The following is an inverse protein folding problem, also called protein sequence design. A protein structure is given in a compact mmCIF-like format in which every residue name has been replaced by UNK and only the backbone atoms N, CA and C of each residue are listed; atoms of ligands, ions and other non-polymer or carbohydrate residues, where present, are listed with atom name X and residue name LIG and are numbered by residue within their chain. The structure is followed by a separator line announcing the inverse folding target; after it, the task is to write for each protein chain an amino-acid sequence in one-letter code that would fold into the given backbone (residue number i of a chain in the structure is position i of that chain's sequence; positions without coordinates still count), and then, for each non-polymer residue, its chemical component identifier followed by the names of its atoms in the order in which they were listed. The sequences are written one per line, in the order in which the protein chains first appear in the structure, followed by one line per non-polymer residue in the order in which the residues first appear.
data_IF_694713110744
#
_entry.id   IF_694713110744
#
_cell.length_a   1.000
_cell.length_b   1.000
_cell.length_c   1.000
_cell.angle_alpha   90.00
_cell.angle_beta   90.00
_cell.angle_gamma   90.00
#
_symmetry.space_group_name_H-M   'P 1'
#
loop_
_entity.id
_entity.type
_entity.pdbx_description
1 polymer ?
#
# COMPACT_ATOMS: atom_id res chain seq x y z
N UNK A 1 8.18 -7.41 -41.75
CA UNK A 1 7.75 -5.74 -41.50
C UNK A 1 7.80 -5.45 -40.53
N UNK A 2 8.44 -4.60 -40.28
CA UNK A 2 8.94 -3.40 -39.17
C UNK A 2 7.13 -2.86 -38.46
N UNK A 3 6.69 -3.70 -37.60
CA UNK A 3 5.19 -2.61 -37.15
C UNK A 3 5.45 -1.36 -37.00
N UNK A 4 4.05 -1.06 -37.81
CA UNK A 4 3.70 0.05 -37.62
C UNK A 4 4.24 1.37 -36.76
N UNK A 5 4.17 0.40 -35.50
CA UNK A 5 4.83 1.35 -33.79
C UNK A 5 5.79 1.66 -34.02
N UNK A 6 6.65 1.16 -34.22
CA UNK A 6 7.90 1.36 -34.54
C UNK A 6 8.77 2.26 -35.41
N UNK A 7 7.19 3.05 -36.21
CA UNK A 7 7.62 3.83 -36.80
C UNK A 7 7.52 6.04 -36.18
N UNK A 8 6.44 5.32 -35.27
CA UNK A 8 5.93 6.37 -34.10
C UNK A 8 6.95 7.40 -33.37
N UNK A 9 6.42 9.04 -33.81
CA UNK A 9 7.68 9.98 -33.13
C UNK A 9 7.79 9.39 -31.51
N UNK A 10 8.66 9.61 -30.89
CA UNK A 10 8.69 9.23 -29.41
C UNK A 10 7.58 10.17 -28.92
N UNK A 11 7.14 11.66 -28.90
CA UNK A 11 6.58 12.49 -28.54
C UNK A 11 5.32 11.98 -28.90
N UNK A 12 4.95 11.14 -29.92
CA UNK A 12 3.27 9.90 -30.16
C UNK A 12 3.50 9.24 -28.98
N UNK A 13 4.39 8.14 -28.63
CA UNK A 13 4.12 7.13 -27.43
C UNK A 13 4.19 8.07 -26.48
N UNK A 14 4.94 9.08 -25.97
CA UNK A 14 5.02 9.34 -25.13
C UNK A 14 3.44 10.00 -24.28
N UNK A 15 2.53 10.66 -25.77
CA UNK A 15 1.31 11.03 -25.36
C UNK A 15 0.37 10.07 -25.40
N UNK A 16 0.55 8.61 -25.87
CA UNK A 16 -0.31 7.42 -25.34
C UNK A 16 0.28 7.30 -24.05
N UNK A 17 0.90 7.12 -23.36
CA UNK A 17 1.28 7.02 -22.09
C UNK A 17 0.24 7.76 -21.40
N UNK A 18 0.04 9.28 -21.59
CA UNK A 18 -0.03 9.79 -20.67
C UNK A 18 -2.02 10.05 -20.58
N UNK A 19 -2.36 9.05 -21.74
CA UNK A 19 -3.85 9.07 -21.82
C UNK A 19 -4.39 7.27 -21.65
N UNK A 20 -3.39 6.50 -20.77
CA UNK A 20 -3.58 5.15 -19.95
C UNK A 20 -4.08 5.59 -18.60
N UNK A 21 -5.00 4.92 -17.99
CA UNK A 21 -5.39 5.49 -16.70
C UNK A 21 -5.56 4.21 -15.53
N UNK A 22 -4.82 2.94 -16.46
CA UNK A 22 -4.51 1.81 -15.74
C UNK A 22 -2.71 1.55 -16.27
N UNK A 23 -2.59 1.14 -14.43
CA UNK A 23 -1.47 0.64 -14.52
C UNK A 23 -0.86 -0.53 -15.26
N UNK A 24 -1.83 -1.50 -15.51
CA UNK A 24 -1.59 -3.01 -16.05
C UNK A 24 -1.67 -2.91 -17.92
N UNK A 25 -2.35 -1.75 -18.26
CA UNK A 25 -2.65 -1.54 -19.73
C UNK A 25 -1.01 -0.61 -20.07
N UNK A 26 -0.48 -0.08 -19.03
CA UNK A 26 0.71 0.83 -19.20
C UNK A 26 1.74 0.11 -19.23
N UNK A 27 1.77 -1.39 -18.32
CA UNK A 27 2.79 -2.30 -17.78
C UNK A 27 3.08 -3.21 -19.51
N UNK A 28 1.61 -3.59 -20.07
CA UNK A 28 1.32 -4.45 -20.87
C UNK A 28 2.05 -3.76 -22.19
N UNK A 29 1.64 -2.33 -22.68
CA UNK A 29 1.77 -1.61 -23.68
C UNK A 29 3.87 -1.62 -23.68
N UNK A 30 4.30 -1.09 -22.20
CA UNK A 30 5.84 -1.20 -22.32
C UNK A 30 6.45 -2.57 -22.35
N UNK A 31 5.93 -3.73 -21.94
CA UNK A 31 6.11 -5.03 -22.38
C UNK A 31 6.19 -5.93 -24.12
N UNK A 32 5.30 -4.90 -24.31
CA UNK A 32 4.81 -5.17 -26.62
C UNK A 32 5.75 -5.26 -26.68
N UNK A 33 6.58 -4.12 -26.80
CA UNK A 33 7.76 -3.82 -27.87
C UNK A 33 8.93 -2.86 -27.34
N UNK A 34 10.11 -3.04 -28.04
CA UNK A 34 11.16 -2.41 -27.50
C UNK A 34 11.17 -0.97 -27.93
N UNK A 35 10.49 -0.51 -28.42
CA UNK A 35 10.11 1.17 -29.19
C UNK A 35 9.56 1.77 -28.19
N UNK A 36 8.21 1.26 -27.50
CA UNK A 36 7.32 1.28 -26.46
C UNK A 36 8.48 1.30 -24.98
N UNK A 37 8.87 0.71 -24.69
CA UNK A 37 9.74 0.48 -23.44
C UNK A 37 10.77 1.60 -23.83
N UNK A 38 11.40 2.18 -24.88
CA UNK A 38 12.31 2.98 -24.93
C UNK A 38 11.90 4.21 -24.62
N UNK A 39 10.82 4.81 -25.18
CA UNK A 39 9.80 5.67 -25.14
C UNK A 39 9.83 5.99 -23.21
N UNK A 40 8.68 4.81 -22.78
CA UNK A 40 8.64 5.04 -21.71
C UNK A 40 10.47 4.93 -20.97
N UNK A 41 11.24 4.79 -20.45
CA UNK A 41 12.58 4.58 -19.94
C UNK A 41 12.86 6.49 -20.68
N UNK A 42 12.41 6.95 -21.41
CA UNK A 42 12.83 8.42 -21.84
C UNK A 42 12.11 9.37 -20.55
N UNK A 43 11.06 9.02 -20.55
CA UNK A 43 9.88 9.82 -19.85
C UNK A 43 9.22 9.49 -18.79
N UNK A 44 9.37 8.27 -18.52
CA UNK A 44 9.11 7.71 -16.88
C UNK A 44 8.99 8.81 -16.05
N UNK A 45 9.68 9.50 -15.06
CA UNK A 45 9.36 10.66 -14.52
C UNK A 45 8.11 11.77 -14.52
N UNK A 46 7.73 11.99 -15.88
CA UNK A 46 6.74 12.76 -16.52
C UNK A 46 5.39 11.59 -16.64
N UNK A 47 5.25 10.26 -16.71
CA UNK A 47 4.37 9.52 -17.57
C UNK A 47 3.93 8.71 -15.82
N UNK A 48 4.57 8.40 -14.65
CA UNK A 48 4.44 7.45 -13.71
C UNK A 48 3.81 8.07 -12.54
N UNK A 49 4.26 9.31 -12.20
CA UNK A 49 3.58 10.37 -11.17
C UNK A 49 2.09 10.56 -11.72
N UNK A 50 1.64 11.49 -12.85
CA UNK A 50 0.60 11.74 -12.96
C UNK A 50 -0.63 9.99 -13.18
N UNK A 51 0.12 9.42 -13.41
CA UNK A 51 -0.61 7.64 -13.52
C UNK A 51 -0.99 7.81 -12.28
N UNK A 52 0.34 7.33 -11.15
CA UNK A 52 -0.31 6.77 -9.84
C UNK A 52 -1.08 7.52 -8.68
N UNK A 53 -1.20 9.01 -9.14
CA UNK A 53 -1.89 10.29 -8.89
C UNK A 53 -3.43 9.43 -9.42
N UNK A 54 -3.88 9.84 -10.38
CA UNK A 54 -5.12 9.17 -11.18
C UNK A 54 -5.53 7.94 -10.73
N UNK A 55 -5.18 6.66 -10.89
CA UNK A 55 -5.24 5.28 -9.89
C UNK A 55 -5.74 5.30 -8.68
N UNK A 56 -4.72 6.03 -7.75
CA UNK A 56 -5.03 6.08 -6.22
C UNK A 56 -6.58 7.01 -5.57
N UNK A 57 -6.41 7.94 -6.46
CA UNK A 57 -7.23 9.08 -6.27
C UNK A 57 -8.72 8.24 -6.53
N UNK A 58 -8.96 7.38 -7.82
CA UNK A 58 -9.73 6.50 -8.13
C UNK A 58 -9.72 5.67 -7.32
N UNK A 59 -9.56 5.45 -6.17
CA UNK A 59 -9.15 4.34 -4.97
C UNK A 59 -9.46 4.91 -3.76
N UNK A 60 -9.20 6.24 -3.31
CA UNK A 60 -8.95 6.88 -2.31
C UNK A 60 -8.32 6.37 -1.27
N UNK A 61 -7.11 6.52 -1.65
CA UNK A 61 -6.03 5.60 -0.71
C UNK A 61 -4.56 5.97 -0.75
N UNK A 62 -4.19 7.02 -1.95
CA UNK A 62 -2.86 7.60 -1.54
C UNK A 62 -2.23 8.00 -0.57
N UNK A 63 -2.76 8.47 -0.44
CA UNK A 63 -1.99 8.84 1.29
C UNK A 63 -1.29 7.29 2.50
N UNK A 64 -2.29 6.39 2.33
CA UNK A 64 -2.04 5.41 3.53
C UNK A 64 -0.81 4.60 2.90
N UNK A 65 -0.92 4.24 1.08
CA UNK A 65 -0.35 3.68 0.41
C UNK A 65 1.42 4.31 -0.07
N UNK A 66 1.31 5.63 0.52
CA UNK A 66 2.53 6.51 0.44
C UNK A 66 2.89 5.97 2.19
N UNK A 67 2.17 6.89 2.85
CA UNK A 67 2.61 6.30 4.56
C UNK A 67 3.45 4.75 4.30
N UNK A 68 2.60 3.69 3.92
CA UNK A 68 3.17 2.14 3.91
C UNK A 68 4.50 2.20 3.44
N UNK A 69 4.94 3.30 2.09
CA UNK A 69 6.26 3.29 1.25
C UNK A 69 7.11 3.92 2.17
N UNK A 70 6.68 4.77 2.93
CA UNK A 70 7.62 5.63 3.59
C UNK A 70 7.90 4.92 5.25
N UNK A 71 7.17 4.25 5.66
CA UNK A 71 7.35 3.58 6.61
C UNK A 71 8.37 2.60 6.78
N UNK A 72 9.22 2.03 5.44
CA UNK A 72 9.75 0.88 5.45
C UNK A 72 11.21 1.14 5.86
N UNK A 73 11.86 0.45 6.99
CA UNK A 73 12.54 0.18 7.41
C UNK A 73 13.02 1.82 8.49
N UNK A 74 11.73 2.29 8.99
CA UNK A 74 11.14 2.73 10.39
C UNK A 74 10.74 1.83 11.31
N UNK A 75 11.76 1.02 11.66
CA UNK A 75 11.22 -0.11 13.00
C UNK A 75 11.44 0.73 14.23
N UNK A 76 10.42 0.54 14.87
CA UNK A 76 10.09 1.28 16.13
C UNK A 76 11.09 1.35 17.72
N UNK A 77 11.82 0.28 17.26
CA UNK A 77 13.33 -0.11 17.85
C UNK A 77 13.74 0.56 18.37
N UNK A 78 13.90 2.02 16.98
CA UNK A 78 15.27 2.52 16.38
C UNK A 78 15.12 3.89 16.70
N UNK A 79 15.24 4.00 18.37
CA UNK A 79 14.53 5.55 18.76
C UNK A 79 14.81 7.01 18.15
N UNK A 80 15.81 6.94 16.96
CA UNK A 80 15.35 7.68 16.13
C UNK A 80 14.37 7.91 15.09
N UNK A 81 14.28 6.78 14.77
CA UNK A 81 12.78 7.20 13.95
C UNK A 81 11.54 7.19 14.48
N UNK A 82 12.02 7.73 16.07
CA UNK A 82 10.02 8.23 16.36
C UNK A 82 9.58 9.12 15.96
N UNK A 83 10.24 10.42 15.90
CA UNK A 83 9.89 11.71 15.23
C UNK A 83 8.73 11.91 13.86
N UNK A 84 9.82 10.41 12.58
CA UNK A 84 9.45 10.08 11.85
C UNK A 84 8.26 9.36 11.96
N UNK A 85 7.83 8.36 12.55
CA UNK A 85 7.17 7.31 12.71
C UNK A 85 5.88 8.19 13.38
N UNK A 86 5.79 9.17 14.24
CA UNK A 86 4.83 10.19 14.69
C UNK A 86 4.48 10.99 13.21
N UNK A 87 5.59 11.45 12.83
CA UNK A 87 4.69 12.74 11.62
C UNK A 87 4.29 11.57 10.33
N UNK A 88 4.66 10.43 10.18
CA UNK A 88 3.64 9.30 9.46
C UNK A 88 2.11 9.36 9.78
N UNK A 89 2.12 8.68 10.81
CA UNK A 89 0.62 8.22 11.29
C UNK A 89 -0.39 9.87 11.81
N UNK A 90 0.78 10.87 11.96
CA UNK A 90 -0.40 12.34 11.98
C UNK A 90 -0.83 12.82 10.96
N UNK A 91 0.02 12.33 9.39
CA UNK A 91 -0.19 12.82 8.15
C UNK A 91 -1.41 11.74 8.00
N UNK A 92 -0.91 10.79 8.12
CA UNK A 92 -2.14 9.73 7.88
C UNK A 92 -3.78 9.84 8.81
N UNK A 93 -3.94 10.38 9.58
CA UNK A 93 -4.99 10.70 10.37
C UNK A 93 -5.71 12.06 10.05
N UNK A 94 -5.03 12.75 9.31
CA UNK A 94 -5.12 14.30 9.31
C UNK A 94 -5.35 14.18 7.08
N UNK A 95 -5.08 12.98 6.89
CA UNK A 95 -5.58 13.49 5.22
C UNK A 95 -6.65 13.92 4.75
N UNK A 96 -7.86 13.71 5.65
CA UNK A 96 -9.43 13.94 5.28
C UNK A 96 -9.19 15.62 5.23
N UNK A 97 -9.05 16.39 6.80
CA UNK A 97 -8.58 17.27 7.20
C UNK A 97 -7.40 18.44 6.59
N UNK A 98 -6.47 17.68 5.66
CA UNK A 98 -5.84 18.32 4.67
C UNK A 98 -6.21 18.55 3.30
N UNK A 99 -6.78 17.27 2.86
CA UNK A 99 -7.89 17.64 1.37
C UNK A 99 -8.60 18.75 1.63
N UNK A 100 -9.69 19.09 2.74
CA UNK A 100 -10.68 19.87 2.96
C UNK A 100 -10.07 21.42 3.20
N UNK A 101 -8.91 21.33 3.70
CA UNK A 101 -8.08 22.64 4.12
C UNK A 101 -7.28 23.10 2.24
N UNK A 102 -7.44 22.02 1.51
CA UNK A 102 -6.35 22.56 0.40
C UNK A 102 -6.68 23.20 -0.80
N UNK A 103 -6.89 24.60 -0.36
CA UNK A 103 -7.12 25.76 -1.00
C UNK A 103 -5.76 26.71 -0.67
N UNK A 104 -4.81 26.10 0.18
CA UNK A 104 -3.04 26.77 0.14
C UNK A 104 -1.85 25.60 -0.77
N UNK A 105 -1.52 26.53 -1.14
CA UNK A 105 -0.32 25.82 -1.51
C UNK A 105 0.85 25.29 -0.67
N UNK A 106 0.16 24.19 0.34
CA UNK A 106 1.38 23.48 1.11
C UNK A 106 1.62 22.38 0.42
N UNK A 107 2.85 21.43 0.10
CA UNK A 107 3.23 20.74 -1.07
C UNK A 107 2.81 19.55 0.36
N UNK A 108 1.79 19.11 -0.59
CA UNK A 108 1.03 17.82 0.25
C UNK A 108 2.27 16.82 -0.03
N UNK A 109 1.75 15.74 1.21
CA UNK A 109 2.78 14.68 1.39
C UNK A 109 1.78 13.53 0.66
N UNK A 110 0.69 13.73 -0.28
CA UNK A 110 0.39 13.12 -0.51
C UNK A 110 0.47 12.72 -2.32
N UNK A 111 1.67 13.50 -3.06
CA UNK A 111 2.46 12.97 -4.26
C UNK A 111 3.41 12.27 -4.01
N UNK A 112 3.91 11.25 -4.83
CA UNK A 112 5.37 10.79 -5.04
C UNK A 112 6.65 11.71 -4.68
N UNK A 113 7.63 11.56 -4.39
CA UNK A 113 8.55 12.72 -4.22
C UNK A 113 9.52 12.50 -5.39
N UNK A 114 9.75 11.04 -5.99
CA UNK A 114 10.41 11.08 -6.59
C UNK A 114 9.96 9.42 -7.12
N UNK A 115 11.11 8.83 -8.48
CA UNK A 115 10.57 7.86 -9.30
C UNK A 115 10.94 6.92 -8.53
N UNK A 116 11.65 6.63 -7.37
CA UNK A 116 11.99 4.92 -6.48
C UNK A 116 10.91 5.46 -5.85
N UNK A 117 9.94 6.31 -5.52
CA UNK A 117 9.22 6.14 -4.44
C UNK A 117 7.77 5.60 -5.09
N UNK A 118 8.08 6.15 -6.77
CA UNK A 118 6.65 6.00 -7.67
C UNK A 118 6.79 3.94 -7.99
N UNK A 119 7.99 3.62 -8.35
CA UNK A 119 8.53 2.55 -7.99
C UNK A 119 7.88 1.36 -7.15
N UNK A 120 8.09 2.08 -6.00
CA UNK A 120 7.78 1.22 -4.64
C UNK A 120 6.08 1.47 -4.48
N UNK A 121 5.62 2.25 -4.71
CA UNK A 121 4.53 2.24 -4.78
C UNK A 121 3.61 1.64 -5.87
N UNK A 122 4.38 1.64 -7.24
CA UNK A 122 3.60 -0.45 -8.52
C UNK A 122 3.70 -1.10 -7.50
N UNK A 123 4.89 -1.17 -7.11
CA UNK A 123 5.19 -2.94 -6.41
C UNK A 123 4.45 -3.06 -5.37
N UNK A 124 3.94 -2.25 -4.44
CA UNK A 124 2.63 -2.36 -3.48
C UNK A 124 1.72 -2.36 -3.99
N UNK A 125 0.96 -1.46 -4.96
CA UNK A 125 -0.39 -1.76 -5.68
C UNK A 125 -0.32 -3.32 -6.78
N UNK A 126 0.71 -3.90 -7.43
CA UNK A 126 0.66 -5.45 -7.40
C UNK A 126 0.56 -6.36 -6.38
N UNK A 127 1.25 -6.13 -4.98
CA UNK A 127 0.96 -7.00 -4.15
C UNK A 127 -0.66 -6.77 -3.46
N UNK A 128 -1.65 -5.51 -3.93
CA UNK A 128 -2.69 -5.31 -3.50
C UNK A 128 -3.59 -6.13 -4.30
N UNK A 129 -3.02 -6.61 -5.44
CA UNK A 129 -4.13 -7.76 -6.50
C UNK A 129 -4.12 -8.67 -5.54
N UNK A 130 -3.66 -9.17 -4.38
CA UNK A 130 -4.09 -10.17 -3.60
C UNK A 130 -5.92 -9.76 -3.01
N UNK A 131 -6.24 -8.71 -2.88
CA UNK A 131 -7.81 -8.89 -3.44
C UNK A 131 -8.99 -9.08 -4.14
N UNK A 132 -8.14 -9.84 -5.60
CA UNK A 132 -8.66 -10.48 -6.23
C UNK A 132 -8.82 -12.02 -5.36
N UNK A 133 -7.56 -12.27 -5.48
CA UNK A 133 -7.62 -13.46 -4.47
C UNK A 133 -8.39 -13.36 -3.42
N UNK A 134 -8.70 -12.51 -2.38
CA UNK A 134 -9.79 -12.49 -1.06
C UNK A 134 -11.04 -12.93 -1.58
N UNK A 135 -11.45 -11.62 -3.08
CA UNK A 135 -13.03 -11.91 -3.40
C UNK A 135 -13.14 -13.46 -3.92
N UNK A 136 -11.76 -14.11 -4.52
CA UNK A 136 -12.78 -15.59 -4.87
C UNK A 136 -12.80 -16.56 -3.63
N UNK A 137 -11.49 -16.30 -2.67
CA UNK A 137 -10.91 -17.52 -2.20
C UNK A 137 -11.83 -17.58 -0.51
N UNK A 138 -12.24 -16.12 0.03
CA UNK A 138 -12.43 -16.03 1.38
C UNK A 138 -13.17 -17.42 2.45
N UNK A 139 -11.88 -18.13 2.67
CA UNK A 139 -12.51 -19.27 3.43
C UNK A 139 -13.17 -18.88 4.62
N UNK A 140 -14.16 -19.94 5.27
CA UNK A 140 -15.01 -19.53 6.50
C UNK A 140 -14.61 -19.59 7.67
N UNK A 141 -13.31 -20.25 7.63
CA UNK A 141 -12.49 -20.01 8.77
C UNK A 141 -11.16 -19.06 9.14
N UNK A 142 -11.32 -18.05 7.94
CA UNK A 142 -10.86 -16.33 7.96
C UNK A 142 -11.36 -15.42 7.46
N UNK A 143 -12.86 -16.07 7.26
CA UNK A 143 -14.24 -14.75 7.24
C UNK A 143 -14.52 -14.21 8.25
N UNK A 144 -14.09 -12.69 8.75
CA UNK A 144 -14.13 -12.17 10.21
C UNK A 144 -15.24 -12.32 10.54
N UNK A 145 -15.48 -12.08 12.04
CA UNK A 145 -16.33 -12.40 13.04
C UNK A 145 -17.63 -12.22 13.10
N UNK A 146 -18.35 -11.49 11.76
CA UNK A 146 -19.63 -10.95 11.58
C UNK A 146 -20.16 -11.71 10.57
N UNK A 147 -19.70 -12.70 9.90
CA UNK A 147 -20.01 -13.48 8.68
C UNK A 147 -20.53 -15.18 9.75
N UNK A 148 -21.89 -14.88 9.27
CA UNK A 148 -22.97 -16.16 10.12
C UNK A 148 -22.27 -17.61 9.31
N UNK A 149 -21.59 -18.74 10.49
CA UNK A 149 -21.17 -19.86 9.71
C UNK A 149 -22.37 -20.85 9.09
N UNK A 150 -22.08 -20.91 7.66
CA UNK A 150 -23.62 -21.78 7.40
C UNK A 150 -24.19 -21.15 5.76
N UNK A 151 -23.91 -19.71 5.64
CA UNK A 151 -24.68 -18.79 4.76
C UNK A 151 -23.69 -18.79 3.26
N UNK A 152 -21.97 -18.82 3.50
CA UNK A 152 -20.97 -18.42 2.56
C UNK A 152 -20.93 -19.39 1.73
N UNK A 153 -20.56 -20.65 1.69
CA UNK A 153 -19.67 -21.75 0.23
C UNK A 153 -20.79 -21.46 -0.68
N UNK A 154 -22.01 -20.81 -0.98
CA UNK A 154 -22.92 -21.16 -2.08
C UNK A 154 -23.49 -19.86 -2.55
N UNK A 155 -23.60 -19.27 -1.94
CA UNK A 155 -24.56 -17.37 -2.34
C UNK A 155 -23.63 -16.29 -2.23
N UNK A 156 -22.42 -16.29 -1.55
CA UNK A 156 -21.51 -15.23 -1.47
C UNK A 156 -20.33 -15.16 -2.15
N UNK A 157 -19.81 -16.06 -2.68
CA UNK A 157 -18.30 -16.07 -3.58
C UNK A 157 -19.24 -16.61 -5.04
N UNK A 158 -18.34 -15.60 -6.12
CA UNK A 158 -16.97 -14.13 -5.39
C UNK A 158 -17.37 -13.07 -4.92
N UNK A 159 -17.03 -12.43 -4.16
CA UNK A 159 -17.50 -11.49 -3.52
C UNK A 159 -17.74 -10.28 -4.76
N UNK A 160 -19.04 -9.76 -4.56
CA UNK A 160 -19.01 -8.76 -5.62
C UNK A 160 -18.61 -7.13 -4.30
N UNK A 161 -17.62 -6.68 -4.52
CA UNK A 161 -17.34 -5.47 -4.18
C UNK A 161 -17.45 -4.06 -4.50
N UNK A 162 -18.36 -3.24 -3.92
CA UNK A 162 -18.34 -1.99 -4.78
C UNK A 162 -17.05 -1.18 -4.53
N UNK A 163 -16.93 -0.50 -5.40
CA UNK A 163 -15.47 0.67 -5.44
C UNK A 163 -14.74 1.27 -4.16
N UNK A 164 -16.27 1.56 -3.32
CA UNK A 164 -15.83 1.84 -1.76
C UNK A 164 -15.54 0.56 -1.23
N UNK A 165 -15.97 -0.78 -1.24
CA UNK A 165 -15.91 -1.55 -0.40
C UNK A 165 -14.05 -1.82 -0.67
N UNK A 166 -14.02 -1.57 -2.10
CA UNK A 166 -12.20 -2.31 -2.73
C UNK A 166 -11.08 -0.87 -1.96
N UNK A 167 -11.74 0.25 -1.79
CA UNK A 167 -11.21 1.52 -1.40
C UNK A 167 -11.04 1.07 0.05
N UNK A 168 -11.94 0.71 0.95
CA UNK A 168 -12.13 -0.24 2.68
C UNK A 168 -10.51 -1.16 2.51
N UNK A 169 -10.84 -1.91 1.69
CA UNK A 169 -9.95 -3.04 1.98
C UNK A 169 -8.62 -2.36 1.75
N UNK A 170 -8.31 -2.00 0.50
CA UNK A 170 -7.10 -1.27 0.34
C UNK A 170 -6.01 -0.21 1.14
N UNK A 171 -7.04 0.68 1.66
CA UNK A 171 -6.89 1.30 2.85
C UNK A 171 -6.60 0.26 4.11
N UNK A 172 -7.21 -0.79 4.62
CA UNK A 172 -7.11 -1.80 5.87
C UNK A 172 -5.21 -2.56 5.13
N UNK A 173 -5.07 -2.84 3.79
CA UNK A 173 -4.09 -3.55 3.60
C UNK A 173 -3.03 -2.44 3.51
N UNK A 174 -3.02 -1.39 2.91
CA UNK A 174 -1.87 -0.43 3.21
C UNK A 174 -1.42 -0.11 4.61
N UNK A 175 -2.35 -0.20 5.72
CA UNK A 175 -2.12 0.26 7.37
C UNK A 175 -1.24 -1.09 8.13
N UNK A 176 -1.90 -2.02 7.16
CA UNK A 176 -1.42 -3.41 7.91
C UNK A 176 0.01 -3.64 7.72
N UNK A 177 0.45 -2.89 6.31
CA UNK A 177 2.02 -2.71 5.95
C UNK A 177 2.44 -1.88 6.42
N UNK A 178 2.19 -0.52 7.07
CA UNK A 178 2.83 0.54 7.78
C UNK A 178 2.93 -0.14 9.24
N UNK A 179 1.80 -0.63 9.44
CA UNK A 179 2.12 -1.34 11.15
C UNK A 179 3.34 -2.20 11.05
N UNK A 180 3.37 -3.58 9.31
CA UNK A 180 4.27 -4.20 9.64
C UNK A 180 5.65 -3.67 9.50
N UNK A 181 5.86 -2.47 8.99
CA UNK A 181 7.23 -1.96 8.60
C UNK A 181 7.72 -1.20 10.12
N UNK A 182 6.62 -0.68 10.96
CA UNK A 182 7.18 -0.16 12.13
C UNK A 182 7.58 -0.49 13.09
N UNK A 183 6.27 -2.04 13.27
CA UNK A 183 6.08 -2.82 14.61
C UNK A 183 6.26 -4.34 13.98
N UNK A 184 6.61 -4.57 12.72
CA UNK A 184 6.36 -6.06 12.90
C UNK A 184 8.10 -6.30 12.99
N UNK A 185 8.56 -7.72 12.70
CA UNK A 185 9.88 -8.12 12.92
C UNK A 185 10.53 -7.88 12.06
N UNK A 186 11.95 -7.17 12.06
CA UNK A 186 12.40 -6.64 11.24
C UNK A 186 13.07 -8.06 10.35
N UNK A 187 13.40 -7.73 8.93
CA UNK A 187 13.88 -8.97 8.35
C UNK A 187 15.30 -8.75 8.13
N UNK A 188 15.84 -9.32 9.75
CA UNK A 188 17.42 -9.32 9.75
C UNK A 188 18.29 -9.98 9.01
N UNK A 189 19.22 -9.52 8.72
CA UNK A 189 20.35 -9.78 7.42
C UNK A 189 21.41 -10.83 8.72
N UNK A 190 21.76 -12.02 8.23
CA UNK A 190 22.28 -12.56 8.96
C UNK A 190 23.64 -12.23 9.74
N UNK A 191 24.30 -11.24 9.98
CA UNK A 191 25.47 -10.76 10.11
C UNK A 191 25.34 -9.04 11.18
N UNK A 192 24.18 -9.10 11.43
CA UNK A 192 24.05 -7.90 12.70
C UNK A 192 24.18 -8.23 13.89
N UNK A 193 25.29 -7.82 15.25
CA UNK A 193 24.93 -8.39 16.48
C UNK A 193 23.45 -7.85 16.81
N UNK A 194 23.28 -8.83 17.79
CA UNK A 194 21.58 -8.99 18.37
C UNK A 194 21.74 -7.89 19.42
N UNK A 195 23.29 -7.85 20.10
CA UNK A 195 23.60 -6.56 21.24
C UNK A 195 23.92 -5.51 21.52
N UNK A 196 23.36 -5.07 19.95
CA UNK A 196 23.62 -3.44 19.96
C UNK A 196 22.57 -2.82 20.09
N UNK A 197 21.10 -3.71 19.84
CA UNK A 197 19.73 -3.50 19.57
C UNK A 197 19.10 -3.69 21.28
N UNK A 198 18.71 -2.58 21.69
CA UNK A 198 17.84 -2.08 22.76
C UNK A 198 17.73 -0.64 23.10
N UNK A 199 17.39 -0.07 22.73
CA UNK A 199 17.77 1.17 23.09
C UNK A 199 16.26 2.18 23.09
N UNK A 200 15.23 1.47 23.27
CA UNK A 200 13.41 2.20 24.06
C UNK A 200 12.98 1.23 24.04
N UNK A 201 11.51 1.14 25.24
CA UNK A 201 10.75 0.91 25.47
C UNK A 201 9.84 0.02 24.69
N UNK A 202 10.20 -0.30 23.74
CA UNK A 202 9.33 -1.00 22.35
C UNK A 202 10.22 -1.93 21.99
N UNK A 203 10.71 -2.17 22.55
CA UNK A 203 11.63 -3.76 22.32
C UNK A 203 10.47 -4.72 23.18
N UNK A 204 9.95 -5.96 22.46
CA UNK A 204 8.99 -7.03 22.82
C UNK A 204 9.42 -7.25 24.12
N UNK A 205 8.30 -7.65 24.96
CA UNK A 205 7.72 -7.99 26.21
C UNK A 205 7.15 -7.39 27.35
N UNK A 206 6.65 -6.30 27.02
CA UNK A 206 5.76 -5.48 28.01
C UNK A 206 4.54 -5.43 27.74
N UNK A 207 3.58 -5.22 28.85
CA UNK A 207 1.96 -5.01 28.49
C UNK A 207 2.10 -3.76 28.00
N UNK A 208 3.01 -2.64 28.80
CA UNK A 208 2.65 -1.59 27.98
C UNK A 208 2.91 -0.75 27.19
N UNK A 209 3.91 -2.08 25.78
CA UNK A 209 3.89 -1.51 24.63
C UNK A 209 2.72 -1.69 24.05
N UNK A 210 2.19 -2.34 23.99
CA UNK A 210 0.61 -3.50 23.31
C UNK A 210 -0.13 -2.08 23.43
N UNK A 211 -0.20 -1.50 25.15
CA UNK A 211 -1.06 -0.37 25.03
C UNK A 211 -0.39 0.90 24.21
N UNK A 212 0.55 1.20 24.48
CA UNK A 212 1.44 2.39 23.67
C UNK A 212 1.38 2.35 22.38
N UNK A 213 1.35 1.22 21.79
CA UNK A 213 1.14 0.84 19.78
C UNK A 213 -0.47 1.05 19.56
N UNK A 214 -0.56 0.78 20.83
CA UNK A 214 -2.38 0.40 20.42
C UNK A 214 -2.98 2.04 20.37
N UNK A 215 -2.16 2.73 21.37
CA UNK A 215 -2.37 4.05 21.60
C UNK A 215 -1.85 5.09 20.04
N UNK A 216 -0.98 4.63 19.93
CA UNK A 216 -0.02 5.48 18.82
C UNK A 216 -1.06 5.06 17.30
N UNK A 217 -1.08 3.62 17.20
CA UNK A 217 -1.59 3.65 16.00
C UNK A 217 -3.33 3.57 15.38
N UNK A 218 -3.85 2.80 17.22
CA UNK A 218 -4.93 2.38 16.47
C UNK A 218 -6.26 3.55 17.38
N UNK A 219 -5.48 4.48 18.32
CA UNK A 219 -6.41 5.40 18.87
C UNK A 219 -6.81 6.69 17.16
N UNK A 220 -5.90 6.50 16.36
CA UNK A 220 -5.52 7.38 15.15
C UNK A 220 -6.72 6.90 14.43
N UNK A 221 -7.44 5.91 14.45
CA UNK A 221 -8.87 5.30 13.88
C UNK A 221 -9.78 5.26 14.57
N UNK A 222 -10.82 5.82 13.37
CA UNK A 222 -12.69 5.17 13.70
C UNK A 222 -12.24 3.65 14.13
N UNK A 223 -13.10 3.33 15.18
CA UNK A 223 -13.93 2.17 15.53
C UNK A 223 -13.89 1.11 14.10
N UNK A 224 -15.10 1.63 13.29
CA UNK A 224 -14.98 1.21 11.99
C UNK A 224 -13.99 0.95 11.41
N UNK A 225 -13.18 1.45 11.24
CA UNK A 225 -11.81 1.24 10.45
C UNK A 225 -10.89 -0.06 11.02
N UNK A 226 -10.94 0.18 12.67
CA UNK A 226 -10.09 -0.86 13.35
C UNK A 226 -10.59 -2.24 12.73
N UNK A 227 -11.86 -2.28 12.79
CA UNK A 227 -12.88 -3.46 12.62
C UNK A 227 -12.39 -3.98 10.79
N UNK A 228 -12.02 -3.16 10.02
CA UNK A 228 -11.26 -3.15 8.63
C UNK A 228 -9.95 -4.05 8.67
N UNK A 229 -8.83 -4.05 10.06
CA UNK A 229 -7.62 -4.58 10.08
C UNK A 229 -8.11 -6.22 10.27
N UNK A 230 -9.15 -6.78 9.92
CA UNK A 230 -9.61 -8.42 9.99
C UNK A 230 -9.15 -8.47 8.68
N UNK A 231 -8.55 -7.59 7.43
CA UNK A 231 -7.19 -7.92 6.18
C UNK A 231 -6.75 -8.37 6.84
N UNK A 232 -5.90 -8.19 8.20
CA UNK A 232 -4.63 -9.11 8.16
C UNK A 232 -4.77 -10.36 8.92
N UNK A 233 -5.88 -10.66 9.08
CA UNK A 233 -6.81 -12.37 9.64
C UNK A 233 -6.05 -13.19 8.31
N UNK A 234 -7.37 -12.41 7.20
CA UNK A 234 -6.92 -13.52 6.04
C UNK A 234 -5.57 -13.41 5.34
N UNK A 235 -4.60 -12.56 5.73
CA UNK A 235 -3.45 -12.42 5.14
C UNK A 235 -2.53 -13.44 6.19
N UNK A 236 -2.44 -13.56 7.31
CA UNK A 236 -1.92 -14.46 8.04
C UNK A 236 -1.93 -15.81 7.60
N UNK A 237 -3.56 -16.11 8.04
CA UNK A 237 -3.67 -17.61 7.60
C UNK A 237 -3.56 -18.00 6.21
N UNK A 238 -3.34 -17.21 4.68
CA UNK A 238 -3.04 -17.16 3.98
C UNK A 238 -1.56 -17.71 3.67
N UNK A 239 -0.72 -17.25 4.25
CA UNK A 239 0.63 -17.17 4.44
C UNK A 239 1.31 -17.73 5.11
N UNK A 240 0.72 -17.96 6.81
CA UNK A 240 1.10 -19.19 7.50
C UNK A 240 1.47 -20.11 7.05
N UNK A 241 1.16 -20.92 5.96
CA UNK A 241 1.18 -21.96 5.66
C UNK A 241 3.43 -22.20 4.82
N UNK A 242 3.16 -21.36 4.40
CA UNK A 242 4.49 -21.09 3.62
C UNK A 242 5.54 -20.47 4.55
N UNK A 243 5.46 -19.94 5.96
CA UNK A 243 5.87 -19.38 7.16
C UNK A 243 6.37 -20.55 8.31
N UNK A 244 6.04 -21.99 7.79
CA UNK A 244 5.96 -22.89 8.75
C UNK A 244 6.89 -24.04 7.18
#
# INVERSE_FOLDING_TARGET
MASLIQQFPVELLISIFREIDDINDLRSLVLSCSTFYQAFLTDRHNILPPLMNKWYEKKRNIAQAIAAVRSKGLYAEIKSNYHEIVAILDTCRRSDEIEQSASAHILLPETPGNVEETIELLKLSKEAEFLQDFCMNLHPGQAAYWLRPGQWESEILPLKLSDTEKGRLLRAYYRVQTYSNMFGAPEWLPDEPRDSRCLNNWCWGGSSLVDEVYRLFFTTMPQWEAQEFCVWIYIYNRYKPILN
#
